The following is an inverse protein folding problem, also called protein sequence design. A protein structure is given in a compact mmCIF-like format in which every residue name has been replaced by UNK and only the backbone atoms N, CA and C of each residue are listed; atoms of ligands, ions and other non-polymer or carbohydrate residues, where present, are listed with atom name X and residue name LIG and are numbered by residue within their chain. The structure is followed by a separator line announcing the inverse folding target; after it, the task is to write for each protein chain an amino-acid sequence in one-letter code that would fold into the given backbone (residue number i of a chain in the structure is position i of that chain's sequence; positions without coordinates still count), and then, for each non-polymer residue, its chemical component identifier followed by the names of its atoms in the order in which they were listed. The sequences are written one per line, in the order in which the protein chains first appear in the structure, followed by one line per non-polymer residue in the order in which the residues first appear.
data_IF_604840448015
#
_entry.id   IF_604840448015
#
_cell.length_a   1.000
_cell.length_b   1.000
_cell.length_c   1.000
_cell.angle_alpha   90.00
_cell.angle_beta   90.00
_cell.angle_gamma   90.00
#
_symmetry.space_group_name_H-M   'P 1'
#
loop_
_entity.id
_entity.type
_entity.pdbx_description
1 polymer ?
#
# COMPACT_ATOMS: atom_id res chain seq x y z
N UNK A 1 -13.60 4.94 7.50
CA UNK A 1 -12.20 5.05 7.26
C UNK A 1 -11.46 5.96 7.99
N UNK A 2 -11.91 7.35 8.28
CA UNK A 2 -11.27 7.60 9.47
C UNK A 2 -10.58 6.92 10.82
N UNK A 3 -11.16 5.98 11.13
CA UNK A 3 -11.06 5.65 12.50
C UNK A 3 -10.33 4.30 12.19
N UNK A 4 -9.89 3.85 10.83
CA UNK A 4 -9.03 2.88 10.05
C UNK A 4 -7.33 3.29 10.18
N UNK A 5 -7.51 4.88 9.48
CA UNK A 5 -6.45 5.67 9.72
C UNK A 5 -5.69 5.69 11.09
N UNK A 6 -6.47 5.91 12.16
CA UNK A 6 -6.40 6.25 13.67
C UNK A 6 -5.68 4.96 14.30
N UNK A 7 -6.61 4.10 13.89
CA UNK A 7 -5.69 2.80 14.68
C UNK A 7 -4.91 2.31 13.90
N UNK A 8 -4.45 2.15 12.67
CA UNK A 8 -3.22 1.90 12.50
C UNK A 8 -1.81 3.03 12.75
N UNK A 9 -2.36 4.26 12.63
CA UNK A 9 -1.21 5.36 13.63
C UNK A 9 -1.13 5.23 15.20
N UNK A 10 -1.97 4.72 15.53
CA UNK A 10 -1.62 3.96 16.91
C UNK A 10 -1.48 2.98 17.61
N UNK A 11 -1.18 1.73 16.13
CA UNK A 11 -0.75 1.20 16.48
C UNK A 11 -1.57 -0.10 17.33
N UNK A 12 -2.57 0.26 17.42
CA UNK A 12 -3.73 -0.63 17.86
C UNK A 12 -4.46 -1.62 17.12
N UNK A 13 -3.52 -2.95 17.29
CA UNK A 13 -3.63 -4.15 16.65
C UNK A 13 -5.00 -4.61 17.52
N UNK A 14 -5.32 -4.70 18.80
CA UNK A 14 -6.59 -4.65 18.99
C UNK A 14 -7.86 -4.78 18.54
N UNK A 15 -7.44 -3.51 18.20
CA UNK A 15 -8.98 -2.58 17.68
C UNK A 15 -9.64 -3.19 16.21
N UNK A 16 -8.23 -4.11 15.54
CA UNK A 16 -8.23 -4.20 14.17
C UNK A 16 -9.61 -5.43 13.46
N UNK A 17 -9.85 -6.44 14.41
CA UNK A 17 -10.63 -7.53 14.80
C UNK A 17 -12.34 -6.68 14.65
N UNK A 18 -12.36 -5.82 16.19
CA UNK A 18 -13.69 -5.51 16.01
C UNK A 18 -13.97 -4.93 14.91
N UNK A 19 -13.33 -3.57 14.62
CA UNK A 19 -13.23 -2.85 13.20
C UNK A 19 -13.66 -3.39 12.30
N UNK A 20 -13.09 -4.42 11.61
CA UNK A 20 -12.94 -5.09 10.53
C UNK A 20 -14.86 -5.57 10.38
N UNK A 21 -15.17 -5.94 11.13
CA UNK A 21 -16.62 -6.48 11.97
C UNK A 21 -17.68 -5.49 11.88
N UNK A 22 -17.50 -4.48 12.12
CA UNK A 22 -18.67 -3.04 12.34
C UNK A 22 -18.36 -2.80 10.56
N UNK A 23 -16.82 -2.62 10.23
CA UNK A 23 -16.61 -2.03 8.68
C UNK A 23 -17.56 -2.94 7.25
N UNK A 24 -17.23 -4.20 7.81
CA UNK A 24 -17.72 -5.38 7.27
C UNK A 24 -19.52 -5.53 7.16
N UNK A 25 -20.24 -4.82 7.94
CA UNK A 25 -21.82 -4.61 7.99
C UNK A 25 -22.71 -2.73 7.49
N UNK A 26 -21.20 -2.10 7.10
CA UNK A 26 -20.88 -0.71 7.01
C UNK A 26 -21.20 -0.73 5.30
N UNK A 27 -20.80 0.33 4.80
CA UNK A 27 -20.84 0.54 3.15
C UNK A 27 -19.41 0.40 2.90
N UNK A 28 -18.65 0.18 3.29
CA UNK A 28 -17.54 -0.35 3.05
C UNK A 28 -16.98 -1.85 3.04
N UNK A 29 -18.02 -2.17 3.23
CA UNK A 29 -17.91 -4.14 3.53
C UNK A 29 -17.07 -4.63 2.28
N UNK A 30 -17.22 -4.08 0.88
CA UNK A 30 -15.72 -4.51 0.42
C UNK A 30 -14.30 -4.05 0.79
N UNK A 31 -14.32 -3.33 1.27
CA UNK A 31 -12.37 -3.08 1.70
C UNK A 31 -12.54 -4.11 2.65
N UNK A 32 -13.83 -4.22 3.90
CA UNK A 32 -13.61 -4.60 5.28
C UNK A 32 -13.06 -6.53 4.62
N UNK A 33 -13.52 -6.66 3.66
CA UNK A 33 -13.04 -8.23 2.85
C UNK A 33 -12.06 -8.18 2.30
N UNK A 34 -11.13 -7.38 1.54
CA UNK A 34 -10.25 -7.26 1.18
C UNK A 34 -9.03 -7.32 2.50
N UNK A 35 -9.45 -6.08 3.59
CA UNK A 35 -8.61 -5.87 4.69
C UNK A 35 -9.15 -7.74 5.39
N UNK A 36 -9.98 -8.34 5.52
CA UNK A 36 -9.30 -10.06 6.31
C UNK A 36 -8.95 -10.46 4.90
N UNK A 37 -8.89 -10.61 4.20
CA UNK A 37 -7.99 -11.73 2.79
C UNK A 37 -6.12 -11.11 3.07
N UNK A 38 -5.97 -10.24 3.81
CA UNK A 38 -4.52 -9.52 3.51
C UNK A 38 -4.23 -9.02 5.81
N UNK A 39 -5.27 -10.02 6.22
CA UNK A 39 -4.94 -9.75 8.09
C UNK A 39 -3.63 -9.60 8.31
N UNK A 40 -2.75 -10.65 8.02
CA UNK A 40 -1.65 -10.90 8.53
C UNK A 40 -0.74 -9.74 8.45
N UNK A 41 -0.43 -9.55 6.42
CA UNK A 41 0.26 -8.30 6.37
C UNK A 41 -0.38 -7.15 6.85
N UNK A 42 -1.59 -6.82 7.18
CA UNK A 42 -1.84 -5.28 7.89
C UNK A 42 -1.72 -5.65 9.60
N UNK A 43 -2.44 -6.89 10.09
CA UNK A 43 -1.46 -7.17 11.46
C UNK A 43 0.16 -6.62 11.52
N UNK A 44 0.49 -6.95 10.68
CA UNK A 44 2.42 -6.68 10.68
C UNK A 44 2.76 -5.29 9.70
N UNK A 45 1.61 -4.71 9.30
CA UNK A 45 1.87 -2.95 8.89
C UNK A 45 1.89 -2.28 10.24
N UNK A 46 0.58 -3.00 11.38
CA UNK A 46 0.43 -1.98 12.49
C UNK A 46 2.39 -2.68 13.48
N UNK A 47 2.41 -3.39 13.50
CA UNK A 47 3.06 -4.22 15.08
C UNK A 47 4.78 -4.04 14.33
N UNK A 48 5.08 -3.66 12.65
CA UNK A 48 6.96 -4.09 12.89
C UNK A 48 6.86 -2.30 12.76
N UNK A 49 8.15 -1.93 12.58
CA UNK A 49 8.51 -0.38 11.95
C UNK A 49 9.06 -0.55 10.76
N UNK A 50 8.72 -1.22 9.52
CA UNK A 50 9.10 -1.20 8.31
C UNK A 50 7.54 -0.69 7.82
N UNK A 51 7.92 0.52 6.65
CA UNK A 51 6.90 0.93 5.77
C UNK A 51 7.16 0.44 4.59
N UNK A 52 6.38 0.23 3.88
CA UNK A 52 6.65 -0.49 2.46
C UNK A 52 6.38 1.14 1.58
N UNK A 53 6.47 2.04 2.18
CA UNK A 53 6.43 3.65 2.17
C UNK A 53 7.71 3.90 0.45
N UNK A 54 8.60 3.26 1.15
CA UNK A 54 10.15 3.72 0.11
C UNK A 54 9.74 2.63 -1.43
N UNK A 55 9.38 1.45 -0.98
CA UNK A 55 9.00 0.70 -2.37
C UNK A 55 7.85 1.33 -2.89
N UNK A 56 7.07 1.62 -2.38
CA UNK A 56 5.94 2.28 -3.33
C UNK A 56 6.27 3.51 -3.91
N UNK A 57 6.94 4.47 -3.44
CA UNK A 57 7.97 5.40 -3.70
C UNK A 57 8.47 5.34 -4.97
N UNK A 58 9.23 3.92 -4.79
CA UNK A 58 10.21 3.99 -6.08
C UNK A 58 9.50 3.38 -7.70
N UNK A 59 8.74 2.13 -7.10
CA UNK A 59 7.29 1.95 -8.21
C UNK A 59 6.97 3.14 -8.33
N UNK A 60 5.97 3.85 -7.87
CA UNK A 60 5.76 5.58 -8.33
C UNK A 60 6.12 6.11 -9.50
N UNK A 61 7.40 6.25 -8.96
CA UNK A 61 8.53 6.60 -9.88
C UNK A 61 9.03 6.06 -11.41
N UNK A 62 8.86 4.85 -10.93
CA UNK A 62 9.44 4.28 -12.04
C UNK A 62 7.73 4.14 -13.31
N UNK A 63 6.77 4.03 -12.22
CA UNK A 63 5.24 4.07 -13.07
C UNK A 63 5.26 5.31 -14.40
N UNK A 64 5.28 6.21 -13.24
CA UNK A 64 5.43 8.03 -13.81
C UNK A 64 6.51 7.85 -14.90
N UNK A 65 7.80 7.65 -14.92
CA UNK A 65 9.00 7.82 -16.25
C UNK A 65 8.47 6.74 -17.12
N UNK A 66 7.54 5.33 -17.20
CA UNK A 66 7.38 4.49 -18.12
C UNK A 66 5.70 5.28 -19.24
N UNK A 67 4.96 6.04 -18.15
CA UNK A 67 3.48 6.74 -18.91
C UNK A 67 4.23 7.67 -19.57
N UNK A 68 5.21 8.62 -19.20
CA UNK A 68 5.41 9.69 -19.62
C UNK A 68 6.21 9.17 -21.41
N UNK A 69 6.43 7.83 -21.34
CA UNK A 69 7.17 7.58 -22.43
C UNK A 69 5.55 6.59 -23.08
N UNK A 70 4.79 6.85 -23.40
CA UNK A 70 3.48 6.41 -23.27
C UNK A 70 3.92 4.96 -23.39
N UNK A 71 3.80 4.05 -22.52
CA UNK A 71 4.45 2.71 -22.36
C UNK A 71 5.63 1.88 -23.38
N UNK A 72 6.31 2.91 -23.69
CA UNK A 72 7.40 2.23 -24.95
C UNK A 72 8.54 1.91 -24.45
N UNK A 73 8.79 2.92 -22.82
CA UNK A 73 9.95 2.35 -21.99
C UNK A 73 10.38 1.03 -22.09
N UNK A 74 11.24 -0.08 -22.74
CA UNK A 74 11.89 -1.20 -22.19
C UNK A 74 12.76 -0.89 -20.86
N UNK A 75 13.48 -2.18 -20.71
CA UNK A 75 13.98 -2.35 -19.79
C UNK A 75 15.44 -1.28 -19.15
N UNK A 76 15.96 -1.24 -20.45
CA UNK A 76 17.14 -0.11 -20.92
C UNK A 76 16.81 1.52 -20.99
N UNK A 77 15.97 1.65 -21.60
CA UNK A 77 15.05 3.05 -21.38
C UNK A 77 15.12 2.89 -20.04
N UNK A 78 14.27 2.77 -19.34
CA UNK A 78 13.88 2.71 -17.76
C UNK A 78 14.93 2.85 -17.03
N UNK A 79 16.34 2.40 -17.03
CA UNK A 79 17.34 1.76 -16.40
C UNK A 79 18.41 3.37 -17.02
N UNK A 80 18.30 3.81 -18.11
CA UNK A 80 19.22 4.82 -18.39
C UNK A 80 18.44 6.31 -17.81
N UNK A 81 17.04 6.64 -17.61
CA UNK A 81 16.39 7.66 -17.06
C UNK A 81 16.03 7.38 -15.26
N UNK A 82 16.19 6.26 -14.76
CA UNK A 82 15.91 6.12 -13.40
C UNK A 82 17.28 5.64 -12.67
N UNK A 83 18.21 5.06 -13.26
CA UNK A 83 19.51 5.22 -12.62
C UNK A 83 20.58 6.18 -12.95
N UNK A 84 20.60 6.65 -14.64
CA UNK A 84 21.59 7.13 -14.93
C UNK A 84 22.49 5.79 -16.16
N UNK A 85 22.80 6.47 -17.58
CA UNK A 85 23.80 5.72 -17.81
C UNK A 85 25.02 5.76 -17.25
N UNK A 86 25.14 4.65 -16.82
CA UNK A 86 26.96 4.06 -16.40
C UNK A 86 27.86 4.12 -17.91
#
# INVERSE_FOLDING_TARGET
IDDFHVMIRKKDVARLDPWIAEAGASLIASFARGITNDKSAIRAAITQPWSNGQVEGQITKLKLVKRQMYGRGKLDLLQARLIGAT
#
